data_IF_516036849618
#
_entry.id   IF_516036849618
#
_cell.length_a   1.000
_cell.length_b   1.000
_cell.length_c   1.000
_cell.angle_alpha   90.00
_cell.angle_beta   90.00
_cell.angle_gamma   90.00
#
_symmetry.space_group_name_H-M   'P 1'
#
loop_
_entity.id
_entity.type
_entity.pdbx_description
1 polymer ?
#
# COMPACT_ATOMS: atom_id res chain seq x y z
N UNK A 1 -1.54 -2.90 32.47
CA UNK A 1 -0.87 -2.15 31.57
C UNK A 1 0.17 -3.64 30.85
N UNK A 2 -0.54 -4.08 29.72
CA UNK A 2 0.88 -5.03 29.27
C UNK A 2 2.23 -3.93 28.52
N UNK A 3 3.28 -4.19 29.38
CA UNK A 3 4.46 -3.47 28.81
C UNK A 3 4.50 -4.00 26.90
N UNK A 4 4.33 -3.13 26.17
CA UNK A 4 4.86 -3.80 24.90
C UNK A 4 5.84 -3.63 24.86
N UNK A 5 6.86 -4.49 25.07
CA UNK A 5 7.79 -4.65 24.76
C UNK A 5 8.36 -4.77 23.12
N UNK A 6 9.10 -3.58 22.83
CA UNK A 6 9.71 -2.62 21.65
C UNK A 6 10.39 -3.92 21.17
N UNK A 7 9.49 -4.49 20.16
CA UNK A 7 10.36 -5.49 18.90
C UNK A 7 10.63 -4.52 18.43
N UNK A 8 11.74 -4.50 18.63
CA UNK A 8 13.16 -3.54 17.62
C UNK A 8 12.29 -3.13 16.29
N UNK A 9 12.21 -1.84 15.82
CA UNK A 9 11.90 -1.15 14.68
C UNK A 9 12.83 -2.29 13.71
N UNK A 10 12.46 -3.32 13.11
CA UNK A 10 12.98 -4.01 12.04
C UNK A 10 12.53 -3.49 10.67
N UNK A 11 13.55 -2.90 10.21
CA UNK A 11 13.34 -2.32 8.94
C UNK A 11 13.14 -3.52 7.68
N UNK A 12 11.89 -3.96 7.56
CA UNK A 12 11.61 -4.63 6.32
C UNK A 12 11.78 -4.57 5.31
N UNK A 13 11.79 -3.08 4.61
CA UNK A 13 12.27 -2.70 3.10
C UNK A 13 11.54 -1.36 2.77
N UNK A 14 12.10 -0.76 1.52
CA UNK A 14 11.15 0.52 1.62
C UNK A 14 12.17 1.55 0.17
N UNK A 15 12.06 2.29 -0.36
CA UNK A 15 12.19 3.30 -1.44
C UNK A 15 13.16 4.59 -0.43
N UNK A 16 13.01 5.49 -2.13
CA UNK A 16 13.31 7.02 -1.82
C UNK A 16 12.89 7.77 -0.57
N UNK A 17 11.50 7.46 -0.54
CA UNK A 17 10.57 8.86 0.29
C UNK A 17 9.97 7.24 1.48
N UNK A 18 10.62 6.29 1.62
CA UNK A 18 9.21 5.47 2.31
C UNK A 18 9.94 4.25 2.75
N UNK A 19 9.43 4.11 4.18
CA UNK A 19 10.16 2.87 4.75
C UNK A 19 9.53 1.96 5.55
N UNK A 20 8.85 0.50 5.36
CA UNK A 20 7.98 -0.39 6.11
C UNK A 20 8.83 -1.15 7.10
N UNK A 21 8.29 -0.64 8.58
CA UNK A 21 9.14 -1.25 9.70
C UNK A 21 7.89 -2.42 10.33
N UNK A 22 8.26 -3.43 10.97
CA UNK A 22 7.49 -4.10 11.75
C UNK A 22 7.05 -3.93 12.99
N UNK A 23 5.99 -3.39 13.38
CA UNK A 23 6.05 -2.72 14.72
C UNK A 23 5.23 -4.11 15.42
N UNK A 24 4.94 -5.17 14.68
CA UNK A 24 4.49 -6.54 15.59
C UNK A 24 4.51 -7.43 14.74
N UNK A 25 3.98 -8.97 14.98
CA UNK A 25 3.84 -10.23 13.67
C UNK A 25 3.22 -9.34 12.73
N UNK A 26 1.84 -8.76 13.14
CA UNK A 26 1.15 -9.04 12.13
C UNK A 26 1.02 -7.55 11.17
N UNK A 27 1.74 -6.65 11.92
CA UNK A 27 1.91 -5.40 11.66
C UNK A 27 3.02 -4.76 10.93
N UNK A 28 2.76 -4.33 9.50
CA UNK A 28 3.87 -3.22 9.10
C UNK A 28 3.62 -1.70 8.94
N UNK A 29 4.20 -1.00 9.52
CA UNK A 29 4.29 0.75 9.60
C UNK A 29 5.17 0.74 8.16
N UNK A 30 3.95 1.65 7.66
CA UNK A 30 5.08 2.21 6.00
C UNK A 30 4.67 3.86 7.04
N UNK A 31 6.08 3.88 6.90
CA UNK A 31 6.48 5.50 7.41
C UNK A 31 7.09 6.25 5.87
N UNK A 32 6.11 7.41 5.92
CA UNK A 32 6.09 8.27 4.81
C UNK A 32 7.18 9.20 5.08
N UNK A 33 8.41 9.53 4.73
CA UNK A 33 9.61 10.14 4.80
C UNK A 33 9.30 11.82 4.08
N UNK A 34 8.07 11.94 3.43
CA UNK A 34 8.01 13.84 3.43
C UNK A 34 7.18 14.06 4.50
N UNK A 35 7.83 15.34 4.55
CA UNK A 35 7.46 15.85 5.51
C UNK A 35 6.36 17.18 5.83
N UNK A 36 6.15 17.35 4.31
CA UNK A 36 5.18 18.43 3.78
C UNK A 36 3.52 17.79 3.69
N UNK A 37 3.71 15.87 3.94
CA UNK A 37 1.72 15.50 3.75
C UNK A 37 1.11 16.13 5.01
N UNK A 38 -0.21 16.58 4.67
CA UNK A 38 -1.13 17.16 5.12
C UNK A 38 -1.61 15.68 6.03
N UNK A 39 -2.46 15.87 7.37
CA UNK A 39 -3.20 14.58 8.24
C UNK A 39 -4.64 14.02 6.84
N UNK A 40 -4.75 15.09 5.74
CA UNK A 40 -5.88 14.65 4.68
C UNK A 40 -4.91 13.89 3.51
N UNK A 41 -4.09 14.52 3.24
CA UNK A 41 -3.17 13.60 1.99
C UNK A 41 -2.52 12.29 2.75
N UNK A 42 -2.25 12.04 4.07
CA UNK A 42 -2.03 10.72 4.51
C UNK A 42 -3.52 9.94 4.87
N UNK A 43 -4.97 10.40 5.45
CA UNK A 43 -5.86 10.06 5.49
C UNK A 43 -6.22 8.93 3.64
N UNK A 44 -6.06 10.20 2.78
CA UNK A 44 -6.35 10.02 1.47
C UNK A 44 -5.81 8.46 1.16
N UNK A 45 -4.16 8.49 1.69
CA UNK A 45 -3.56 7.46 1.22
C UNK A 45 -4.38 5.94 1.40
N UNK A 46 -4.21 6.19 3.23
CA UNK A 46 -4.71 5.15 3.95
C UNK A 46 -6.28 4.34 3.37
N UNK A 47 -6.84 5.47 2.60
CA UNK A 47 -8.09 5.31 2.36
C UNK A 47 -8.34 4.56 0.73
N UNK A 48 -7.29 5.50 -0.09
CA UNK A 48 -7.10 4.05 -1.65
C UNK A 48 -6.42 3.04 -0.85
N UNK A 49 -5.59 2.95 -0.27
CA UNK A 49 -5.26 1.48 -0.19
C UNK A 49 -6.45 0.46 0.57
N UNK A 50 -7.56 0.67 1.20
CA UNK A 50 -8.64 0.37 1.79
C UNK A 50 -9.47 0.30 0.73
N UNK A 51 -9.84 0.62 -0.12
CA UNK A 51 -10.73 0.58 -1.64
C UNK A 51 -9.79 -0.45 -2.46
N UNK A 52 -8.64 -0.10 -2.57
CA UNK A 52 -7.90 -1.56 -2.74
C UNK A 52 -7.67 -2.53 -2.40
N UNK A 53 -7.62 -2.57 -1.04
CA UNK A 53 -7.90 -4.30 -0.45
C UNK A 53 -9.40 -4.55 -0.51
N UNK A 54 -10.22 -3.53 -0.47
CA UNK A 54 -11.77 -4.15 -0.62
C UNK A 54 -12.36 -4.99 -2.11
N UNK A 55 -11.82 -4.34 -3.39
CA UNK A 55 -11.95 -4.49 -4.62
C UNK A 55 -10.94 -5.58 -4.31
N UNK A 56 -9.80 -5.96 -4.12
CA UNK A 56 -8.51 -6.95 -4.19
C UNK A 56 -7.98 -7.57 -2.88
N UNK A 57 -9.37 -7.86 -2.46
CA UNK A 57 -8.38 -8.39 -1.22
C UNK A 57 -6.90 -9.84 -0.79
N UNK A 58 -7.27 -10.46 -2.24
CA UNK A 58 -6.59 -11.32 -2.56
C UNK A 58 -5.12 -10.87 -2.52
N UNK A 59 -4.92 -9.85 -3.39
CA UNK A 59 -3.37 -9.27 -4.00
C UNK A 59 -2.96 -7.75 -3.19
N UNK A 60 -4.10 -7.57 -2.41
CA UNK A 60 -3.58 -6.07 -1.94
C UNK A 60 -3.85 -6.77 0.15
N UNK A 61 -2.61 -5.97 0.65
CA UNK A 61 -2.34 -6.32 1.93
C UNK A 61 -3.52 -5.47 3.10
N UNK A 62 -4.18 -5.59 4.07
CA UNK A 62 -5.48 -4.99 4.61
C UNK A 62 -4.90 -3.64 5.30
N UNK A 63 -4.97 -2.42 5.20
CA UNK A 63 -4.44 -1.39 5.57
C UNK A 63 -5.30 -1.88 7.10
N UNK A 64 -4.53 -1.06 8.36
CA UNK A 64 -5.05 -1.30 9.87
C UNK A 64 -5.05 -0.06 10.24
N UNK A 65 -4.53 1.03 10.13
CA UNK A 65 -4.68 2.40 10.54
C UNK A 65 -3.58 3.30 10.03
N UNK A 66 -3.90 4.89 10.46
CA UNK A 66 -2.74 5.57 10.12
C UNK A 66 -2.75 6.79 10.77
N UNK A 67 -1.58 7.66 10.21
CA UNK A 67 -1.46 8.50 11.40
C UNK A 67 -0.25 9.54 11.48
N UNK A 68 0.27 10.09 12.39
CA UNK A 68 1.86 10.85 12.65
C UNK A 68 2.23 10.07 14.31
N UNK A 69 3.14 9.81 13.92
CA UNK A 69 4.45 9.06 14.55
C UNK A 69 4.57 10.34 16.00
N UNK A 70 5.72 9.87 17.34
CA UNK A 70 6.03 10.55 18.26
C UNK A 70 6.62 11.50 17.31
N UNK A 71 7.30 11.56 16.15
CA UNK A 71 8.10 12.58 15.47
C UNK A 71 7.85 13.18 14.47
N UNK A 72 6.20 13.29 14.65
CA UNK A 72 5.42 13.80 13.67
C UNK A 72 5.40 13.17 12.21
N UNK A 73 6.13 12.42 12.07
CA UNK A 73 6.35 11.46 10.90
C UNK A 73 4.56 10.75 10.13
N UNK A 74 4.02 11.01 9.32
CA UNK A 74 3.11 10.37 8.66
C UNK A 74 3.50 8.42 8.59
N UNK A 75 2.26 8.05 9.08
CA UNK A 75 2.51 6.55 8.74
C UNK A 75 1.16 6.05 7.89
N UNK A 76 1.49 4.76 7.53
CA UNK A 76 0.04 3.80 7.48
C UNK A 76 0.29 2.71 7.61
N UNK A 77 -0.05 2.04 8.68
CA UNK A 77 0.07 0.63 9.34
C UNK A 77 -0.63 -0.26 8.14
N UNK A 78 -0.07 -1.22 8.14
CA UNK A 78 -0.88 -2.37 6.95
C UNK A 78 -0.74 -3.95 7.59
N UNK A 79 -1.46 -5.01 7.36
CA UNK A 79 -1.08 -6.40 7.29
C UNK A 79 0.54 -6.60 7.12
N UNK A 80 1.40 -7.40 7.92
CA UNK A 80 2.58 -7.88 7.51
C UNK A 80 2.29 -9.27 6.65
N UNK A 81 2.93 -9.05 6.14
CA UNK A 81 2.93 -10.61 5.03
C UNK A 81 3.96 -10.94 5.10
N UNK A 82 3.82 -12.18 6.44
CA UNK A 82 4.91 -13.42 6.28
C UNK A 82 5.36 -14.25 5.45
N UNK A 83 6.52 -14.61 5.25
CA UNK A 83 6.54 -15.77 4.32
C UNK A 83 6.10 -17.32 5.16
N UNK A 84 5.06 -17.86 4.70
CA UNK A 84 4.41 -18.59 4.66
C UNK A 84 5.72 -20.24 4.26
N UNK A 85 5.02 -21.01 4.83
CA UNK A 85 6.10 -22.55 4.77
C UNK A 85 6.24 -22.69 3.33
N UNK A 86 5.13 -22.70 2.68
CA UNK A 86 5.09 -23.09 1.10
C UNK A 86 5.87 -22.47 0.39
N UNK A 87 5.67 -21.32 0.13
CA UNK A 87 6.86 -20.21 -0.05
C UNK A 87 8.52 -20.12 0.43
N UNK A 88 8.38 -20.89 1.43
CA UNK A 88 9.64 -21.40 1.92
C UNK A 88 10.04 -22.19 1.04
N UNK A 89 9.56 -23.67 0.74
CA UNK A 89 9.71 -24.35 0.84
C UNK A 89 10.01 -24.47 -1.02
N UNK A 90 9.10 -23.43 -1.63
CA UNK A 90 9.31 -23.29 -3.34
C UNK A 90 10.96 -22.45 -3.10
N UNK A 91 11.01 -21.99 -2.36
CA UNK A 91 12.39 -20.71 -2.05
C UNK A 91 13.78 -21.40 -1.75
N UNK A 92 13.75 -22.50 -0.99
CA UNK A 92 14.63 -23.58 -0.71
C UNK A 92 14.76 -23.71 -1.69
N UNK A 93 13.77 -24.54 -2.88
CA UNK A 93 14.03 -25.10 -3.95
C UNK A 93 15.14 -25.26 -5.13
N UNK A 94 14.16 -23.18 -5.28
CA UNK A 94 15.47 -22.17 -5.70
C UNK A 94 16.57 -22.07 -5.49
N UNK A 95 17.19 -22.21 -4.37
CA UNK A 95 18.32 -22.32 -4.13
C UNK A 95 18.74 -21.16 -3.29
N UNK A 96 17.40 -20.66 -2.50
CA UNK A 96 17.60 -19.43 -1.94
C UNK A 96 17.84 -19.53 -0.41
N UNK A 97 18.73 -19.21 -0.03
CA UNK A 97 18.82 -18.90 2.29
C UNK A 97 17.89 -18.31 2.41
N UNK A 98 16.84 -19.06 3.82
CA UNK A 98 15.89 -18.46 4.17
C UNK A 98 16.36 -18.23 5.87
N UNK A 99 15.92 -17.27 6.19
CA UNK A 99 16.15 -17.18 7.45
C UNK A 99 15.27 -17.30 8.41
N UNK A 100 16.11 -17.69 9.64
CA UNK A 100 15.68 -17.93 10.96
C UNK A 100 14.95 -17.05 12.07
N UNK A 101 14.04 -16.41 12.08
CA UNK A 101 13.89 -14.93 12.10
C UNK A 101 14.43 -14.10 12.39
N UNK A 102 14.00 -12.91 12.41
CA UNK A 102 14.89 -11.74 12.02
C UNK A 102 15.40 -11.24 10.46
N UNK A 103 15.34 -10.34 9.95
CA UNK A 103 15.99 -9.96 8.42
C UNK A 103 17.40 -9.60 8.43
N UNK A 104 18.22 -10.76 8.96
CA UNK A 104 19.47 -10.59 8.25
C UNK A 104 19.60 -10.03 7.16
N UNK A 105 20.80 -9.91 6.53
CA UNK A 105 21.17 -9.40 5.60
C UNK A 105 20.75 -9.93 4.26
N UNK A 106 20.78 -11.39 4.05
CA UNK A 106 20.39 -12.53 3.91
C UNK A 106 19.11 -12.79 3.27
N UNK A 107 18.18 -12.20 4.16
CA UNK A 107 16.76 -12.09 3.84
C UNK A 107 16.28 -10.79 2.82
N UNK A 108 17.06 -9.92 3.19
CA UNK A 108 17.41 -8.54 2.41
C UNK A 108 18.04 -8.95 1.03
N UNK A 109 18.80 -9.83 0.85
CA UNK A 109 19.65 -10.29 -0.58
C UNK A 109 18.13 -10.95 -1.37
N UNK A 110 18.11 -11.65 -0.38
CA UNK A 110 16.76 -12.31 -1.02
C UNK A 110 15.63 -12.49 -1.51
N UNK A 111 15.09 -11.44 -0.94
CA UNK A 111 14.03 -10.36 -1.16
C UNK A 111 14.25 -9.35 -2.60
N UNK A 112 15.68 -9.01 -2.99
CA UNK A 112 16.41 -8.15 -3.75
C UNK A 112 16.20 -9.21 -4.96
N UNK A 113 16.55 -10.89 -5.07
CA UNK A 113 16.53 -11.14 -6.03
C UNK A 113 15.26 -12.31 -6.70
N UNK A 114 14.25 -12.06 -5.81
CA UNK A 114 12.57 -12.51 -5.57
C UNK A 114 12.09 -11.46 -6.74
N UNK A 115 12.22 -10.04 -6.23
CA UNK A 115 12.10 -8.94 -7.43
C UNK A 115 12.36 -9.08 -8.76
N UNK A 116 13.28 -9.82 -8.55
CA UNK A 116 13.62 -9.78 -10.62
C UNK A 116 12.71 -11.36 -11.01
N UNK A 117 11.88 -12.04 -9.94
CA UNK A 117 11.74 -13.70 -10.61
C UNK A 117 10.66 -12.95 -11.73
N UNK A 118 10.73 -13.82 -12.90
CA UNK A 118 9.18 -13.93 -13.92
C UNK A 118 7.85 -13.96 -13.57
N UNK A 119 7.74 -15.02 -12.48
CA UNK A 119 6.71 -14.76 -11.31
C UNK A 119 6.09 -13.74 -11.06
N UNK A 120 6.58 -13.26 -10.26
CA UNK A 120 6.64 -11.69 -8.84
C UNK A 120 6.18 -10.73 -10.45
N UNK A 121 7.10 -10.18 -11.73
CA UNK A 121 7.10 -9.73 -12.56
C UNK A 121 5.52 -9.52 -12.96
N UNK A 122 4.89 -10.95 -13.13
CA UNK A 122 3.72 -11.17 -13.95
C UNK A 122 2.43 -10.81 -13.13
N UNK A 123 2.87 -11.33 -11.74
CA UNK A 123 1.61 -11.19 -10.97
C UNK A 123 1.87 -9.46 -10.74
N UNK A 124 3.03 -8.51 -10.54
CA UNK A 124 3.02 -7.08 -10.72
C UNK A 124 2.03 -6.43 -11.67
N UNK A 125 2.46 -6.89 -12.77
CA UNK A 125 1.82 -6.74 -13.39
C UNK A 125 0.32 -6.59 -13.76
N UNK A 126 -0.47 -8.06 -13.24
CA UNK A 126 -1.79 -8.20 -13.53
C UNK A 126 -2.34 -7.53 -12.38
N UNK A 127 -1.48 -6.98 -11.11
CA UNK A 127 -2.17 -6.34 -10.02
C UNK A 127 -2.45 -4.85 -10.40
N UNK A 128 -1.06 -4.37 -10.95
CA UNK A 128 -1.10 -2.73 -11.59
C UNK A 128 -2.25 -2.74 -12.73
N UNK A 129 -2.48 -3.76 -13.49
CA UNK A 129 -3.69 -3.60 -14.78
C UNK A 129 -4.52 -3.92 -13.98
N UNK A 130 -5.06 -4.44 -13.16
CA UNK A 130 -6.66 -4.42 -12.20
C UNK A 130 -6.57 -3.00 -11.49
N UNK A 131 -5.30 -2.78 -10.89
CA UNK A 131 -5.85 -0.81 -10.33
C UNK A 131 -6.45 0.03 -11.35
N UNK A 132 -5.82 -0.21 -12.23
CA UNK A 132 -5.48 0.98 -13.44
C UNK A 132 -6.89 0.94 -14.09
N UNK A 133 -7.22 -0.18 -13.65
CA UNK A 133 -8.67 -0.52 -15.00
C UNK A 133 -10.00 -0.49 -13.63
N UNK A 134 -9.70 -0.20 -12.73
CA UNK A 134 -10.35 0.65 -11.49
C UNK A 134 -10.38 1.83 -10.92
N UNK A 135 -9.37 1.99 -11.84
CA UNK A 135 -9.11 4.25 -11.71
C UNK A 135 -8.42 4.48 -10.65
N UNK A 136 -7.50 3.57 -10.53
CA UNK A 136 -5.98 4.11 -9.29
C UNK A 136 -5.03 4.54 -10.53
N UNK A 137 -4.53 5.83 -10.52
CA UNK A 137 -3.58 6.19 -10.92
C UNK A 137 -1.93 5.85 -9.73
N UNK A 138 -1.11 4.46 -10.30
CA UNK A 138 -0.07 3.95 -9.60
C UNK A 138 1.33 5.52 -10.14
N UNK A 139 1.92 5.87 -9.39
CA UNK A 139 3.02 6.96 -9.53
C UNK A 139 4.42 5.74 -9.40
N UNK A 140 5.53 5.93 -9.72
CA UNK A 140 6.36 5.23 -9.70
C UNK A 140 6.63 3.67 -10.39
N UNK A 141 8.20 3.21 -10.75
CA UNK A 141 8.15 1.69 -10.83
C UNK A 141 8.74 0.99 -9.41
N UNK A 142 8.31 2.03 -8.27
CA UNK A 142 9.13 1.62 -6.91
C UNK A 142 8.13 0.30 -6.50
N UNK A 143 9.06 -0.56 -5.26
CA UNK A 143 9.08 -1.86 -5.25
C UNK A 143 8.35 -2.37 -3.84
N UNK A 144 7.23 -2.88 -4.04
CA UNK A 144 6.29 -3.40 -3.41
C UNK A 144 6.42 -5.09 -3.52
N UNK A 145 7.40 -5.64 -2.10
CA UNK A 145 7.84 -6.71 -2.02
C UNK A 145 6.96 -7.71 -1.61
N UNK A 146 7.13 -9.75 -1.65
CA UNK A 146 6.42 -10.77 -0.95
C UNK A 146 5.61 -10.87 -1.74
N UNK A 147 5.66 -11.98 -2.16
CA UNK A 147 4.10 -12.68 -2.27
C UNK A 147 4.40 -14.46 -1.13
N UNK A 148 3.60 -13.91 -0.23
CA UNK A 148 3.37 -15.30 0.14
C UNK A 148 1.48 -15.41 0.11
N UNK A 149 0.91 -16.10 0.01
CA UNK A 149 -0.65 -16.47 -0.48
C UNK A 149 -1.21 -15.42 -1.29
N UNK A 150 -0.17 -14.86 -2.44
CA UNK A 150 -0.44 -14.23 -3.20
C UNK A 150 -0.67 -12.10 -3.36
N UNK A 151 -0.84 -12.24 -1.83
CA UNK A 151 -0.79 -10.29 -1.61
C UNK A 151 0.70 -9.95 -1.56
N UNK A 152 0.88 -8.26 -1.99
CA UNK A 152 2.21 -7.07 -2.28
C UNK A 152 1.96 -7.20 -0.58
N UNK A 153 3.38 -6.66 0.20
CA UNK A 153 3.14 -6.00 1.17
C UNK A 153 2.73 -4.52 1.90
N UNK A 154 3.02 -4.14 0.95
CA UNK A 154 2.44 -2.55 0.99
C UNK A 154 1.80 -2.21 -0.72
N UNK A 155 0.79 -1.34 -1.02
CA UNK A 155 0.72 -0.77 -2.21
C UNK A 155 1.70 0.46 -1.87
N UNK A 156 2.86 0.97 -2.92
CA UNK A 156 2.96 2.58 -2.75
C UNK A 156 1.77 3.48 -3.63
N UNK A 157 0.94 4.07 -2.79
CA UNK A 157 -0.25 5.24 -3.43
C UNK A 157 0.68 6.31 -3.29
N UNK A 158 0.20 7.69 -4.20
CA UNK A 158 0.07 8.41 -3.80
C UNK A 158 -0.82 9.21 -2.95
N UNK A 159 -0.75 9.94 -2.22
CA UNK A 159 -1.67 11.21 -1.66
C UNK A 159 -2.55 11.04 -2.83
N UNK A 160 -4.17 11.16 -2.36
CA UNK A 160 -5.16 11.12 -3.44
C UNK A 160 -5.52 12.37 -4.76
N UNK A 161 -4.45 13.37 -3.92
CA UNK A 161 -4.28 14.61 -4.66
C UNK A 161 -2.94 14.83 -3.81
N UNK A 162 -2.08 15.97 -5.01
CA UNK A 162 -0.66 16.73 -4.25
C UNK A 162 -1.18 17.77 -5.07
N UNK A 163 -0.30 19.23 -4.37
CA UNK A 163 -0.70 20.35 -4.95
C UNK A 163 0.71 20.88 -5.33
N UNK A 164 0.42 21.42 -6.47
CA UNK A 164 1.98 21.86 -7.22
C UNK A 164 1.40 23.35 -7.39
N UNK A 165 2.59 24.09 -6.48
CA UNK A 165 2.65 25.31 -6.04
C UNK A 165 3.16 26.18 -7.23
N UNK A 166 3.57 25.61 -8.41
CA UNK A 166 4.00 26.22 -9.79
C UNK A 166 3.06 25.98 -10.57
N UNK A 167 2.10 25.35 -11.00
CA UNK A 167 1.14 25.09 -11.85
C UNK A 167 0.05 25.82 -11.71
N UNK A 168 -0.98 26.09 -13.19
CA UNK A 168 -1.97 26.63 -13.46
C UNK A 168 -3.23 26.15 -12.67
N UNK A 169 -3.19 24.75 -12.57
CA UNK A 169 -3.84 23.80 -11.91
C UNK A 169 -3.13 23.10 -10.79
N UNK A 170 -3.41 24.45 -9.02
CA UNK A 170 -2.78 23.60 -8.19
C UNK A 170 -2.81 22.46 -7.36
N UNK A 171 -3.28 21.56 -7.96
CA UNK A 171 -4.36 20.54 -7.12
C UNK A 171 -4.10 19.16 -8.34
N UNK A 172 -3.44 18.04 -8.45
CA UNK A 172 -3.66 16.75 -9.19
C UNK A 172 -4.08 15.58 -8.42
N UNK A 173 -5.06 15.13 -9.10
CA UNK A 173 -5.53 13.92 -8.86
C UNK A 173 -5.17 12.66 -9.14
N UNK A 174 -4.87 11.71 -8.21
CA UNK A 174 -3.79 10.50 -8.55
C UNK A 174 -5.11 9.16 -8.21
N UNK A 175 -6.48 9.65 -9.16
CA UNK A 175 -7.72 8.30 -9.10
C UNK A 175 -8.52 8.82 -10.14
N UNK A 176 -9.19 8.12 -10.52
CA UNK A 176 -10.31 8.72 -11.58
C UNK A 176 -11.89 7.97 -10.75
N UNK A 177 -11.96 9.11 -10.07
CA UNK A 177 -13.47 9.29 -9.19
C UNK A 177 -14.70 8.08 -9.92
N UNK A 178 -14.72 8.56 -11.13
CA UNK A 178 -15.96 7.94 -11.91
C UNK A 178 -15.56 6.15 -12.40
N UNK A 179 -14.64 5.87 -12.35
CA UNK A 179 -14.09 4.14 -12.75
C UNK A 179 -13.97 3.83 -11.77
N UNK A 180 -13.75 4.62 -10.23
CA UNK A 180 -13.28 3.94 -9.15
C UNK A 180 -14.55 3.40 -8.39
N UNK A 181 -15.91 4.37 -8.72
CA UNK A 181 -16.92 4.48 -8.20
C UNK A 181 -17.80 3.24 -9.24
N UNK A 182 -17.75 3.17 -10.40
CA UNK A 182 -17.88 1.67 -10.90
C UNK A 182 -17.19 0.79 -10.60
N UNK A 183 -16.13 0.33 -10.62
CA UNK A 183 -15.31 -0.33 -9.96
C UNK A 183 -16.01 -1.05 -8.77
N UNK A 184 -16.06 -0.61 -7.58
CA UNK A 184 -16.82 -0.64 -6.14
C UNK A 184 -18.08 -1.16 -6.44
N UNK A 185 -18.62 -0.01 -7.16
CA UNK A 185 -20.58 -0.69 -7.50
C UNK A 185 -20.59 -2.15 -8.09
N UNK A 186 -19.25 -2.80 -8.82
CA UNK A 186 -19.61 -3.94 -9.38
C UNK A 186 -19.11 -5.23 -8.14
N UNK A 187 -18.61 -5.11 -6.68
CA UNK A 187 -18.48 -5.92 -5.74
C UNK A 187 -19.51 -6.34 -5.54
N UNK A 188 -19.82 -7.97 -5.73
CA UNK A 188 -20.90 -8.54 -5.44
C UNK A 188 -21.03 -8.98 -4.39
N UNK A 189 -20.41 -8.32 -3.02
CA UNK A 189 -20.26 -8.61 -1.59
C UNK A 189 -21.12 -7.51 -1.20
N UNK A 190 -22.58 -7.62 -0.50
CA UNK A 190 -23.28 -6.19 -0.27
C UNK A 190 -22.52 -5.47 0.97
N UNK A 191 -22.04 -6.67 1.69
CA UNK A 191 -21.26 -5.94 2.93
C UNK A 191 -20.06 -5.27 2.54
N UNK A 192 -19.02 -6.01 1.90
CA UNK A 192 -17.82 -5.19 1.21
C UNK A 192 -18.33 -4.14 0.30
N UNK A 193 -19.32 -3.92 -0.80
CA UNK A 193 -19.59 -3.10 -1.33
C UNK A 193 -20.10 -2.07 -0.57
N UNK A 194 -20.84 -2.14 0.64
CA UNK A 194 -21.42 -0.81 1.58
C UNK A 194 -20.25 -0.36 1.70
N UNK A 195 -19.06 -0.88 2.58
CA UNK A 195 -18.17 -0.19 3.41
C UNK A 195 -17.20 -0.04 2.12
N UNK A 196 -16.67 -0.41 0.97
CA UNK A 196 -16.05 0.30 -0.23
C UNK A 196 -16.43 1.65 -0.49
N UNK A 197 -17.86 1.88 0.01
CA UNK A 197 -18.77 2.83 -0.85
C UNK A 197 -18.61 3.68 0.00
N UNK A 198 -18.54 3.41 1.37
CA UNK A 198 -18.31 4.53 2.35
C UNK A 198 -17.14 5.26 3.09
N UNK A 199 -15.95 4.09 2.39
CA UNK A 199 -14.69 4.73 2.48
C UNK A 199 -14.34 5.71 0.66
N UNK A 200 -15.48 5.46 -0.25
CA UNK A 200 -15.34 6.08 -1.04
C UNK A 200 -15.77 7.69 -1.11
N UNK A 201 -17.25 7.81 -0.68
CA UNK A 201 -17.68 8.96 0.43
C UNK A 201 -16.86 9.97 1.11
N UNK A 202 -15.95 8.95 2.27
CA UNK A 202 -15.07 9.36 2.41
C UNK A 202 -14.03 10.38 2.24
N UNK A 203 -13.54 9.87 1.30
CA UNK A 203 -12.43 9.75 0.32
C UNK A 203 -12.96 11.17 -0.40
N UNK A 204 -13.94 11.08 -1.22
CA UNK A 204 -14.89 12.19 -1.68
C UNK A 204 -14.50 13.61 -1.06
N UNK A 205 -14.95 13.20 0.52
CA UNK A 205 -15.14 14.56 1.70
C UNK A 205 -13.88 14.89 1.81
N UNK A 206 -12.61 14.21 1.72
CA UNK A 206 -11.58 15.22 1.71
C UNK A 206 -11.04 15.63 0.86
N UNK A 207 -10.94 14.99 -0.60
CA UNK A 207 -10.19 15.49 -1.77
C UNK A 207 -10.87 16.90 -1.97
N UNK A 208 -10.04 17.95 -1.91
CA UNK A 208 -10.46 19.73 -2.57
C UNK A 208 -10.98 19.55 -3.21
N UNK A 209 -12.31 20.33 -3.38
CA UNK A 209 -13.48 20.47 -4.75
C UNK A 209 -12.64 20.69 -5.81
N UNK A 210 -11.57 22.05 -5.58
CA UNK A 210 -10.92 22.51 -6.82
C UNK A 210 -9.66 21.30 -7.51
N UNK A 211 -9.62 20.15 -6.81
CA UNK A 211 -9.37 18.86 -7.47
C UNK A 211 -9.77 18.40 -8.34
N UNK A 212 -11.66 18.26 -7.81
CA UNK A 212 -12.19 17.34 -8.33
C UNK A 212 -12.96 18.35 -9.97
N UNK A 213 -12.35 19.63 -10.00
CA UNK A 213 -13.36 20.51 -10.89
C UNK A 213 -12.23 20.38 -11.90
N UNK A 214 -10.77 19.69 -12.32
CA UNK A 214 -10.15 19.57 -13.14
C UNK A 214 -9.95 18.27 -13.50
N UNK A 215 -11.22 17.26 -13.42
CA UNK A 215 -11.62 16.25 -13.88
C UNK A 215 -12.82 16.16 -15.00
N UNK A 216 -12.33 16.90 -16.14
CA UNK A 216 -13.62 16.77 -17.29
C UNK A 216 -14.42 15.17 -17.20
N UNK A 217 -15.59 15.52 -16.68
CA UNK A 217 -16.76 14.27 -16.79
C UNK A 217 -17.24 14.19 -17.76
#
# INVERSE_FOLDING_TARGET
MRRIEQIGKQHIGGGVEKSAVATDDHTARLLLHDRDLTDDQVHSLFLLQRLAYLLFPREVPYPKDWGRNKSEEPYVDVERIPIDAHHRDEQVKLGHVLPHSEPNAHEIEYYKKLKNSEAVKKARALLANKLANAGFKLEGKRENFSHAEGKVRFLDFTPAWTKWEDSSDPYLLHFEPEKLRKAIESIPDPERNREAMNRFNELMAIVPKKALENVEI
#
